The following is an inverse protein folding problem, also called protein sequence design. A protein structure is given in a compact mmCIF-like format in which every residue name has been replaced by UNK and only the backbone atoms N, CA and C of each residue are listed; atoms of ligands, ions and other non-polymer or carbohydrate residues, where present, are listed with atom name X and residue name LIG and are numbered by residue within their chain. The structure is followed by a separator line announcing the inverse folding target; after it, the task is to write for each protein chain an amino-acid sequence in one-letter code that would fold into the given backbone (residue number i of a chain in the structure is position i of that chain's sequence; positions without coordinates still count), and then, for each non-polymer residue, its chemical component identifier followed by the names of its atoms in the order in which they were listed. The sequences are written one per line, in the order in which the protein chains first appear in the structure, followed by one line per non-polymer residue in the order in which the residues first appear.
data_IF_632364335710
#
_entry.id   IF_632364335710
#
_cell.length_a   1.000
_cell.length_b   1.000
_cell.length_c   1.000
_cell.angle_alpha   90.00
_cell.angle_beta   90.00
_cell.angle_gamma   90.00
#
_symmetry.space_group_name_H-M   'P 1'
#
loop_
_entity.id
_entity.type
_entity.pdbx_description
1 polymer ?
#
# COMPACT_ATOMS: atom_id res chain seq x y z
N UNK A 1 15.89 2.07 -32.23
CA UNK A 1 14.42 2.30 -31.74
C UNK A 1 14.95 2.37 -30.56
N UNK A 2 13.83 3.63 -29.57
CA UNK A 2 13.85 3.96 -28.25
C UNK A 2 13.37 2.73 -27.75
N UNK A 3 14.29 1.84 -26.38
CA UNK A 3 12.96 1.52 -25.57
C UNK A 3 11.98 2.17 -25.30
N UNK A 4 10.45 1.46 -25.56
CA UNK A 4 9.22 1.79 -25.26
C UNK A 4 9.60 2.21 -23.97
N UNK A 5 8.62 3.29 -23.41
CA UNK A 5 8.54 3.85 -21.84
C UNK A 5 7.50 3.53 -21.14
N UNK A 6 7.49 2.30 -20.23
CA UNK A 6 5.85 2.32 -19.34
C UNK A 6 5.71 3.85 -18.60
N UNK A 7 4.57 4.23 -19.07
CA UNK A 7 4.16 5.79 -18.35
C UNK A 7 2.82 5.55 -16.98
N UNK A 8 3.14 5.79 -15.62
CA UNK A 8 2.33 5.75 -14.73
C UNK A 8 1.26 6.60 -14.70
N UNK A 9 -0.31 6.42 -15.09
CA UNK A 9 -0.92 7.03 -14.64
C UNK A 9 -1.36 7.38 -13.22
N UNK A 10 -2.35 8.63 -12.60
CA UNK A 10 -2.41 8.81 -11.44
C UNK A 10 -3.40 7.45 -10.61
N UNK A 11 -2.58 7.74 -9.48
CA UNK A 11 -3.46 5.86 -8.91
C UNK A 11 -5.18 6.30 -8.63
N UNK A 12 -5.89 5.68 -8.45
CA UNK A 12 -7.04 5.72 -7.68
C UNK A 12 -7.04 5.25 -6.54
N UNK A 13 -7.68 5.39 -5.88
CA UNK A 13 -7.74 5.03 -4.32
C UNK A 13 -8.96 5.31 -3.35
N UNK A 14 -9.20 3.76 -2.45
CA UNK A 14 -10.70 3.88 -1.91
C UNK A 14 -10.03 2.81 -0.15
N UNK A 15 -10.99 3.50 0.47
CA UNK A 15 -11.32 3.42 1.83
C UNK A 15 -12.82 2.25 2.02
N UNK A 16 -12.59 1.53 3.29
CA UNK A 16 -14.31 1.31 3.23
C UNK A 16 -14.67 2.03 4.61
N UNK A 17 -16.22 2.31 4.57
CA UNK A 17 -16.76 3.60 4.68
C UNK A 17 -16.88 3.76 6.69
N UNK A 18 -16.73 2.06 7.19
CA UNK A 18 -16.30 2.40 8.54
C UNK A 18 -14.88 2.86 8.88
N UNK A 19 -14.54 3.98 9.20
CA UNK A 19 -13.76 5.06 9.38
C UNK A 19 -14.02 5.15 11.11
N UNK A 20 -13.00 5.18 11.81
CA UNK A 20 -12.83 5.10 13.51
C UNK A 20 -11.61 5.62 14.06
N UNK A 21 -11.67 6.32 15.16
CA UNK A 21 -10.53 6.95 15.88
C UNK A 21 -9.39 5.80 16.07
N UNK A 22 -8.40 5.93 16.51
CA UNK A 22 -7.14 4.76 16.92
C UNK A 22 -7.56 5.01 18.20
N UNK A 23 -7.77 6.26 18.88
CA UNK A 23 -8.23 5.70 20.08
C UNK A 23 -9.43 4.91 20.94
N UNK A 24 -10.58 5.55 19.92
CA UNK A 24 -12.06 4.19 20.46
C UNK A 24 -11.58 3.05 20.03
N UNK A 25 -10.74 2.12 19.28
CA UNK A 25 -10.55 1.09 18.50
C UNK A 25 -9.86 0.44 19.82
N UNK A 26 -8.67 1.44 19.91
CA UNK A 26 -8.16 0.27 20.94
C UNK A 26 -8.56 0.90 22.60
N UNK A 27 -9.59 1.08 23.21
CA UNK A 27 -10.43 1.47 23.73
C UNK A 27 -11.32 -0.19 23.56
N UNK A 28 -11.55 -0.38 22.64
CA UNK A 28 -12.67 -1.29 22.31
C UNK A 28 -11.89 -2.33 22.23
N UNK A 29 -10.65 -3.29 22.25
CA UNK A 29 -9.20 -4.17 21.97
C UNK A 29 -9.25 -4.19 23.43
N UNK A 30 -8.76 -3.12 24.49
CA UNK A 30 -8.34 -3.62 26.07
C UNK A 30 -9.89 -4.22 27.05
N UNK A 31 -10.84 -3.53 26.14
CA UNK A 31 -12.07 -4.19 26.81
C UNK A 31 -12.67 -5.41 26.32
N UNK A 32 -12.28 -5.67 24.89
CA UNK A 32 -12.60 -7.19 24.77
C UNK A 32 -12.10 -8.06 24.48
N UNK A 33 -10.47 -7.99 24.87
CA UNK A 33 -9.41 -9.02 25.01
C UNK A 33 -9.38 -8.67 26.28
N UNK A 34 -10.08 -8.26 27.16
CA UNK A 34 -9.85 -7.91 28.67
C UNK A 34 -8.40 -8.13 28.61
N UNK A 35 -7.59 -6.82 28.71
CA UNK A 35 -6.77 -6.36 28.30
C UNK A 35 -6.21 -6.29 30.11
N UNK A 36 -5.05 -7.01 30.67
CA UNK A 36 -4.40 -6.60 32.52
C UNK A 36 -4.19 -5.03 31.77
N UNK A 37 -3.72 -4.40 33.08
CA UNK A 37 -3.17 -3.48 33.16
C UNK A 37 -1.97 -3.05 32.21
N UNK A 38 -1.04 -3.85 32.41
CA UNK A 38 0.20 -4.16 31.71
C UNK A 38 0.01 -3.80 30.23
N UNK A 39 -0.28 -4.46 30.41
CA UNK A 39 -0.98 -4.73 28.65
C UNK A 39 -2.07 -3.64 28.00
N UNK A 40 -2.66 -3.06 28.59
CA UNK A 40 -3.64 -1.89 28.11
C UNK A 40 -2.37 -0.06 28.66
N UNK A 41 -1.36 -0.24 29.71
CA UNK A 41 0.07 0.03 29.38
C UNK A 41 0.68 0.43 28.19
N UNK A 42 0.83 -0.91 27.76
CA UNK A 42 1.65 -1.24 26.41
C UNK A 42 1.05 -0.68 25.50
N UNK A 43 -0.41 -1.08 25.10
CA UNK A 43 -0.90 -0.83 23.92
C UNK A 43 -1.37 0.72 23.86
N UNK A 44 -1.47 1.45 25.15
CA UNK A 44 -1.39 3.31 25.26
C UNK A 44 -0.12 3.65 24.92
N UNK A 45 0.82 2.98 25.07
CA UNK A 45 2.03 3.49 24.06
C UNK A 45 2.39 3.17 23.09
N UNK A 46 1.92 2.10 21.94
CA UNK A 46 1.83 1.75 21.09
C UNK A 46 1.29 2.61 20.19
N UNK A 47 0.25 3.06 20.72
CA UNK A 47 -0.87 4.00 20.40
C UNK A 47 -0.70 5.27 19.73
N UNK A 48 0.08 5.76 21.26
CA UNK A 48 0.94 7.18 21.32
C UNK A 48 1.60 7.15 20.28
N UNK A 49 2.33 5.92 20.16
CA UNK A 49 3.90 6.27 19.14
C UNK A 49 3.44 5.61 18.12
N UNK A 50 2.31 5.60 17.04
CA UNK A 50 1.81 4.97 16.08
C UNK A 50 1.78 6.40 15.26
N UNK A 51 1.38 7.55 15.76
CA UNK A 51 1.29 8.75 14.68
C UNK A 51 -0.02 8.12 13.92
N UNK A 52 -1.22 7.68 14.10
CA UNK A 52 -2.41 6.84 13.41
C UNK A 52 -3.54 7.48 14.01
N UNK A 53 -4.08 8.50 13.46
CA UNK A 53 -5.38 8.75 14.20
C UNK A 53 -6.88 8.42 13.88
N UNK A 54 -6.75 8.16 12.95
CA UNK A 54 -7.82 6.84 12.07
C UNK A 54 -7.44 5.88 11.15
N UNK A 55 -8.40 4.66 11.00
CA UNK A 55 -8.27 3.65 10.68
C UNK A 55 -9.53 3.55 9.93
N UNK A 56 -9.48 2.75 8.86
CA UNK A 56 -10.59 2.12 8.48
C UNK A 56 -11.11 0.78 8.35
N UNK A 57 -12.39 -0.04 8.44
CA UNK A 57 -12.06 -1.36 8.47
C UNK A 57 -13.33 -1.82 7.62
N UNK A 58 -13.54 -2.78 7.03
CA UNK A 58 -14.74 -3.33 6.42
C UNK A 58 -15.84 -4.11 7.13
N UNK A 59 -15.20 -4.70 8.55
CA UNK A 59 -16.41 -4.97 9.36
C UNK A 59 -15.39 -4.32 10.60
N UNK A 60 -16.73 -4.21 12.15
CA UNK A 60 -16.43 -4.46 13.13
C UNK A 60 -16.00 -4.67 13.94
N UNK A 61 -14.84 -4.22 14.72
CA UNK A 61 -13.55 -5.10 15.50
C UNK A 61 -14.83 -6.61 16.28
N UNK A 62 -15.76 -6.50 16.60
CA UNK A 62 -16.29 -7.45 17.59
C UNK A 62 -16.66 -8.41 16.72
N UNK A 63 -17.22 -8.20 15.24
CA UNK A 63 -17.46 -9.37 14.24
C UNK A 63 -16.27 -10.19 14.23
N UNK A 64 -15.10 -9.69 13.97
CA UNK A 64 -13.88 -10.08 13.53
C UNK A 64 -13.18 -10.95 14.38
N UNK A 65 -13.03 -10.49 15.48
CA UNK A 65 -12.57 -11.49 16.41
C UNK A 65 -12.48 -13.07 16.71
N UNK A 66 -13.84 -13.33 16.53
CA UNK A 66 -14.59 -14.02 16.30
C UNK A 66 -14.62 -15.13 15.31
N UNK A 67 -14.31 -14.31 13.83
CA UNK A 67 -14.17 -15.37 12.97
C UNK A 67 -12.45 -16.30 12.76
N UNK A 68 -13.30 -17.73 12.31
CA UNK A 68 -11.90 -18.48 11.73
C UNK A 68 -11.44 -17.99 10.61
N UNK A 69 -10.13 -18.90 10.60
CA UNK A 69 -9.85 -18.14 8.63
C UNK A 69 -10.81 -18.27 7.88
N UNK A 70 -11.29 -19.60 7.40
CA UNK A 70 -12.12 -19.83 6.65
C UNK A 70 -13.74 -18.62 6.29
N UNK A 71 -13.67 -18.10 7.53
CA UNK A 71 -14.98 -17.14 7.42
C UNK A 71 -14.61 -15.94 7.26
N UNK A 72 -13.03 -15.35 7.71
CA UNK A 72 -12.34 -14.38 7.28
C UNK A 72 -12.01 -14.31 5.38
N UNK A 73 -11.95 -15.07 5.34
CA UNK A 73 -11.15 -15.41 3.79
C UNK A 73 -12.77 -15.29 2.87
N UNK A 74 -14.03 -15.95 3.60
CA UNK A 74 -15.27 -15.24 2.90
C UNK A 74 -15.88 -14.00 2.95
N UNK A 75 -15.44 -13.53 4.54
CA UNK A 75 -15.64 -12.20 4.02
C UNK A 75 -14.47 -10.84 3.35
N UNK A 76 -13.28 -11.76 3.36
CA UNK A 76 -12.31 -10.99 2.29
C UNK A 76 -12.92 -10.95 0.63
N UNK A 77 -13.47 -12.35 0.34
CA UNK A 77 -14.20 -12.49 -0.96
C UNK A 77 -15.29 -11.44 -1.26
N UNK A 78 -16.21 -11.06 -0.22
CA UNK A 78 -17.35 -10.42 0.17
C UNK A 78 -17.33 -8.76 -0.17
N UNK A 79 -15.72 -8.42 0.28
CA UNK A 79 -15.90 -7.17 0.91
C UNK A 79 -14.58 -6.79 -0.39
N UNK A 80 -13.70 -7.30 -0.55
CA UNK A 80 -12.48 -6.69 -1.64
C UNK A 80 -12.51 -6.62 -3.02
N UNK A 81 -13.14 -7.30 -3.46
CA UNK A 81 -14.06 -6.54 -4.79
C UNK A 81 -14.58 -5.73 -5.12
N UNK A 82 -15.86 -5.26 -4.24
CA UNK A 82 -16.25 -3.56 -4.00
C UNK A 82 -15.51 -2.28 -3.90
N UNK A 83 -14.49 -2.80 -2.94
CA UNK A 83 -13.42 -2.07 -2.49
C UNK A 83 -12.52 -1.85 -3.71
N UNK A 84 -11.43 -2.81 -4.22
CA UNK A 84 -10.79 -2.90 -5.20
C UNK A 84 -11.77 -1.86 -6.72
N UNK A 85 -13.11 -1.89 -7.07
CA UNK A 85 -13.58 -1.95 -8.19
C UNK A 85 -13.75 -0.19 -7.43
N UNK A 86 -13.80 0.47 -6.92
CA UNK A 86 -13.79 1.89 -6.32
C UNK A 86 -12.61 2.49 -6.73
N UNK A 87 -11.05 2.07 -6.51
CA UNK A 87 -9.78 2.42 -6.68
C UNK A 87 -9.55 2.03 -8.38
N UNK A 88 -9.71 0.94 -8.85
CA UNK A 88 -10.37 0.38 -10.42
C UNK A 88 -10.85 1.39 -11.37
N UNK A 89 -12.04 1.78 -11.02
CA UNK A 89 -12.86 2.90 -11.67
C UNK A 89 -12.16 4.68 -11.84
N UNK A 90 -11.04 4.77 -10.53
CA UNK A 90 -11.16 6.32 -10.42
C UNK A 90 -9.57 5.86 -11.09
N UNK A 91 -8.94 4.96 -10.82
CA UNK A 91 -7.39 4.52 -12.25
C UNK A 91 -7.63 5.11 -13.52
N UNK A 92 -8.78 4.28 -13.66
CA UNK A 92 -9.16 4.61 -15.13
C UNK A 92 -9.77 6.00 -15.30
N UNK A 93 -10.64 6.66 -14.91
CA UNK A 93 -10.91 7.76 -14.98
C UNK A 93 -9.61 8.83 -15.10
N UNK A 94 -8.44 8.51 -14.49
CA UNK A 94 -7.21 9.35 -14.52
C UNK A 94 -6.68 8.74 -15.51
N UNK A 95 -6.64 7.88 -16.26
CA UNK A 95 -5.63 7.49 -17.71
C UNK A 95 -6.81 7.58 -18.47
N UNK A 96 -8.25 8.23 -18.68
CA UNK A 96 -8.66 8.54 -19.74
C UNK A 96 -9.30 7.36 -20.63
N UNK A 97 -9.02 6.01 -20.17
CA UNK A 97 -9.51 4.93 -20.25
C UNK A 97 -10.57 4.38 -19.88
N UNK A 98 -11.44 2.96 -20.69
CA UNK A 98 -12.34 2.49 -20.17
C UNK A 98 -12.28 0.88 -19.37
N UNK A 99 -12.71 0.38 -18.91
CA UNK A 99 -12.52 -1.27 -18.40
C UNK A 99 -12.12 -1.84 -19.43
N UNK A 100 -12.71 -1.83 -20.84
CA UNK A 100 -12.29 -2.62 -22.36
C UNK A 100 -11.16 -2.50 -22.63
N UNK A 101 -10.70 -1.49 -22.02
CA UNK A 101 -9.61 -1.34 -22.91
C UNK A 101 -8.44 -1.77 -22.04
N UNK A 102 -8.14 -2.67 -21.19
CA UNK A 102 -7.37 -3.16 -20.48
C UNK A 102 -7.14 -4.38 -21.08
N UNK A 103 -5.73 -4.66 -20.99
CA UNK A 103 -5.52 -5.69 -21.45
C UNK A 103 -4.94 -6.75 -20.63
N UNK A 104 -4.48 -6.49 -19.30
CA UNK A 104 -3.92 -7.50 -18.51
C UNK A 104 -4.51 -6.23 -17.00
N UNK A 105 -4.67 -7.78 -16.26
CA UNK A 105 -5.36 -7.32 -14.96
C UNK A 105 -4.29 -7.94 -13.72
N UNK A 106 -3.66 -6.93 -13.27
CA UNK A 106 -2.71 -7.68 -11.63
C UNK A 106 -3.51 -7.62 -10.42
N UNK A 107 -3.21 -7.96 -9.99
CA UNK A 107 -3.85 -7.92 -8.41
C UNK A 107 -2.95 -8.58 -7.45
N UNK A 108 -2.42 -7.40 -6.62
CA UNK A 108 -2.03 -7.39 -5.52
C UNK A 108 -2.50 -7.12 -3.99
N UNK A 109 -2.61 -8.84 -3.24
CA UNK A 109 -2.88 -8.81 -2.14
C UNK A 109 -2.30 -9.60 -1.13
N UNK A 110 -1.85 -9.85 0.12
CA UNK A 110 -1.85 -10.89 1.19
C UNK A 110 -2.71 -11.37 2.01
N UNK A 111 -3.99 -10.50 2.36
CA UNK A 111 -4.88 -10.39 2.90
C UNK A 111 -6.09 -11.28 2.87
N UNK A 112 -6.05 -12.37 1.53
CA UNK A 112 -7.14 -12.98 0.74
C UNK A 112 -6.60 -14.28 0.32
N UNK A 113 -6.93 -14.90 0.47
CA UNK A 113 -6.77 -16.53 -0.41
C UNK A 113 -7.73 -17.42 -0.88
N UNK A 114 -8.22 -17.25 -2.05
CA UNK A 114 -9.46 -18.02 -2.90
C UNK A 114 -8.97 -18.09 -4.38
N UNK A 115 -9.06 -19.28 -4.94
CA UNK A 115 -9.48 -19.86 -6.17
C UNK A 115 -10.81 -20.14 -6.67
N UNK A 116 -11.23 -19.30 -7.57
CA UNK A 116 -10.60 -18.12 -8.25
C UNK A 116 -10.56 -16.85 -7.30
N UNK A 117 -10.09 -15.95 -7.56
CA UNK A 117 -9.54 -14.86 -7.10
C UNK A 117 -10.19 -13.68 -7.29
N UNK A 118 -10.06 -12.46 -6.57
CA UNK A 118 -10.84 -11.29 -6.40
C UNK A 118 -10.67 -10.72 -7.92
N UNK A 119 -9.68 -11.07 -8.87
CA UNK A 119 -9.35 -10.45 -10.03
C UNK A 119 -10.62 -11.25 -11.14
N UNK A 120 -10.90 -11.85 -11.03
CA UNK A 120 -12.07 -12.77 -11.82
C UNK A 120 -13.46 -11.68 -11.62
N UNK A 121 -13.47 -11.59 -10.23
CA UNK A 121 -15.11 -11.07 -9.65
C UNK A 121 -14.49 -9.39 -10.30
N UNK A 122 -13.69 -8.85 -9.71
CA UNK A 122 -13.48 -7.43 -10.52
C UNK A 122 -13.81 -7.20 -12.10
N UNK A 123 -12.88 -8.20 -12.49
CA UNK A 123 -13.33 -8.05 -14.48
C UNK A 123 -14.62 -8.44 -14.64
N UNK A 124 -15.04 -9.49 -13.96
CA UNK A 124 -17.09 -9.05 -14.10
C UNK A 124 -17.34 -8.25 -13.94
N UNK A 125 -17.55 -7.64 -12.61
CA UNK A 125 -18.44 -6.67 -12.07
C UNK A 125 -17.54 -5.34 -12.97
N UNK A 126 -16.54 -4.92 -13.25
CA UNK A 126 -16.14 -3.81 -14.14
C UNK A 126 -16.40 -3.86 -15.81
N UNK A 127 -17.48 -5.30 -16.01
CA UNK A 127 -17.38 -5.24 -17.86
C UNK A 127 -15.88 -5.66 -18.41
N UNK A 128 -14.75 -6.12 -17.92
CA UNK A 128 -13.95 -6.15 -18.84
C UNK A 128 -13.71 -7.56 -19.86
N UNK A 129 -13.31 -7.09 -20.77
CA UNK A 129 -13.03 -7.84 -22.06
C UNK A 129 -12.89 -9.41 -21.57
N UNK A 130 -13.58 -10.26 -22.24
CA UNK A 130 -13.04 -12.20 -21.60
C UNK A 130 -12.03 -12.61 -21.58
N UNK A 131 -11.13 -11.45 -22.74
CA UNK A 131 -9.36 -12.06 -23.29
C UNK A 131 -8.68 -11.28 -22.47
N UNK A 132 -8.91 -10.62 -20.95
CA UNK A 132 -7.90 -9.91 -20.23
C UNK A 132 -7.10 -10.63 -19.63
N UNK A 133 -5.52 -10.78 -19.51
CA UNK A 133 -5.19 -11.37 -19.31
C UNK A 133 -4.60 -11.06 -17.56
N UNK A 134 -4.83 -12.75 -16.83
CA UNK A 134 -4.60 -12.09 -14.91
C UNK A 134 -3.49 -12.92 -14.29
N UNK A 135 -3.04 -11.61 -13.53
CA UNK A 135 -2.01 -12.47 -12.69
C UNK A 135 -2.34 -11.90 -11.58
N UNK A 136 -1.92 -12.90 -10.44
CA UNK A 136 -2.37 -12.28 -8.84
C UNK A 136 -0.75 -12.48 -8.20
N UNK A 137 -0.12 -11.50 -7.56
CA UNK A 137 1.24 -11.24 -7.06
C UNK A 137 0.69 -11.73 -5.08
N UNK A 138 0.91 -11.77 -4.52
CA UNK A 138 0.60 -12.50 -3.44
C UNK A 138 1.79 -12.90 -2.45
N UNK A 139 1.85 -12.82 -1.07
CA UNK A 139 3.19 -12.74 -0.03
C UNK A 139 4.49 -12.32 -0.18
N UNK A 140 4.10 -10.75 -0.89
CA UNK A 140 4.95 -10.13 -1.21
C UNK A 140 5.08 -8.84 0.42
N UNK A 141 3.76 -8.88 1.09
CA UNK A 141 3.30 -7.54 1.87
C UNK A 141 3.37 -6.54 1.48
N UNK A 142 3.90 -5.61 2.70
CA UNK A 142 3.86 -4.19 1.94
C UNK A 142 4.76 -3.66 0.72
N UNK A 143 5.52 -4.24 0.15
CA UNK A 143 6.39 -4.01 -1.05
C UNK A 143 5.66 -4.66 -2.13
N UNK A 144 4.67 -4.95 -1.83
CA UNK A 144 3.52 -5.89 -2.95
C UNK A 144 3.45 -4.92 -3.89
N UNK A 145 2.74 -3.86 -3.52
CA UNK A 145 2.51 -2.35 -4.51
C UNK A 145 3.60 -2.38 -5.53
N UNK A 146 4.81 -2.06 -4.82
CA UNK A 146 5.83 -1.69 -6.05
C UNK A 146 6.41 -3.35 -6.79
N UNK A 147 6.31 -4.11 -6.33
CA UNK A 147 6.46 -5.44 -7.52
C UNK A 147 5.44 -4.97 -8.27
N UNK A 148 4.00 -4.91 -8.08
CA UNK A 148 3.20 -4.67 -8.93
C UNK A 148 3.59 -3.91 -10.17
N UNK A 149 3.61 -2.73 -9.80
CA UNK A 149 3.90 -0.98 -10.86
C UNK A 149 5.77 -2.24 -11.29
N UNK A 150 6.19 -2.78 -11.10
CA UNK A 150 7.82 -3.52 -11.43
C UNK A 150 7.36 -4.54 -12.36
N UNK A 151 6.15 -5.40 -12.48
CA UNK A 151 5.47 -6.67 -13.18
C UNK A 151 4.71 -5.63 -14.19
N UNK A 152 4.22 -4.53 -13.94
CA UNK A 152 2.57 -4.23 -14.91
C UNK A 152 3.97 -3.20 -15.96
N UNK A 153 5.21 -2.74 -15.68
CA UNK A 153 6.23 -2.44 -16.63
C UNK A 153 6.81 -2.94 -17.14
N UNK A 154 7.45 -4.26 -17.05
CA UNK A 154 7.60 -5.10 -17.32
C UNK A 154 6.75 -5.92 -18.99
N UNK A 155 5.39 -5.96 -18.37
CA UNK A 155 3.99 -6.49 -19.30
C UNK A 155 3.76 -5.38 -20.80
N UNK A 156 4.15 -4.20 -19.85
CA UNK A 156 3.97 -2.92 -21.01
C UNK A 156 5.31 -2.54 -21.52
N UNK A 157 6.31 -2.97 -21.51
CA UNK A 157 7.27 -3.11 -22.31
C UNK A 157 7.40 -4.10 -23.47
N UNK A 158 6.89 -5.52 -23.06
CA UNK A 158 6.84 -6.44 -23.61
C UNK A 158 6.20 -6.72 -25.14
N UNK A 159 4.33 -6.33 -24.30
CA UNK A 159 3.69 -5.65 -25.30
C UNK A 159 3.41 -4.29 -25.37
N UNK A 160 4.06 -3.35 -26.53
CA UNK A 160 3.60 -2.06 -26.68
C UNK A 160 1.72 -1.32 -26.33
N UNK A 161 1.41 -2.29 -27.01
CA UNK A 161 -0.07 -2.27 -26.86
C UNK A 161 -1.04 -2.85 -25.22
N UNK A 162 -0.16 -2.92 -24.44
CA UNK A 162 -0.81 -3.63 -23.40
C UNK A 162 -1.18 -2.50 -22.39
N UNK A 163 -1.91 -2.10 -21.93
CA UNK A 163 -2.52 -1.48 -20.96
C UNK A 163 -3.15 -1.94 -19.66
N UNK A 164 -1.77 -2.01 -18.30
CA UNK A 164 -1.91 -3.08 -17.56
C UNK A 164 -2.83 -2.21 -15.81
N UNK A 165 -3.74 -2.81 -15.53
CA UNK A 165 -3.96 -2.12 -14.43
C UNK A 165 -3.65 -3.03 -13.08
N UNK A 166 -2.69 -2.64 -12.62
CA UNK A 166 -2.24 -2.80 -11.07
C UNK A 166 -3.27 -2.74 -10.29
N UNK A 167 -4.46 -3.51 -9.25
CA UNK A 167 -5.32 -3.13 -7.93
C UNK A 167 -4.39 -4.17 -6.74
N UNK A 168 -4.03 -3.14 -5.78
CA UNK A 168 -3.82 -3.60 -4.58
C UNK A 168 -4.90 -3.47 -3.80
N UNK A 169 -5.41 -4.57 -2.94
CA UNK A 169 -6.96 -4.65 -2.38
C UNK A 169 -6.24 -5.84 -1.31
N UNK A 170 -6.69 -4.63 0.64
CA UNK A 170 -6.09 -4.99 1.51
C UNK A 170 -6.90 -5.06 2.57
N UNK A 171 -7.60 -6.55 2.98
CA UNK A 171 -8.36 -5.58 4.32
C UNK A 171 -7.86 -6.56 5.61
N UNK A 172 -6.74 -6.07 6.26
CA UNK A 172 -5.39 -6.35 6.89
C UNK A 172 -6.48 -6.57 8.60
N UNK A 173 -7.66 -5.69 8.63
CA UNK A 173 -8.58 -6.02 9.90
C UNK A 173 -9.25 -6.94 10.24
N UNK A 174 -9.21 -8.28 8.85
CA UNK A 174 -9.80 -9.28 8.84
C UNK A 174 -9.13 -10.33 9.87
N UNK A 175 -7.52 -10.10 9.89
CA UNK A 175 -6.54 -10.35 10.47
C UNK A 175 -6.49 -10.31 11.99
N UNK A 176 -7.22 -9.46 12.48
CA UNK A 176 -6.92 -9.34 14.23
C UNK A 176 -7.40 -10.13 14.60
N UNK A 177 -6.19 -11.02 15.40
CA UNK A 177 -6.87 -12.12 16.48
C UNK A 177 -6.96 -11.67 17.53
N UNK A 178 -7.45 -12.73 18.85
CA UNK A 178 -8.43 -11.97 20.05
C UNK A 178 -7.46 -12.88 20.60
N UNK A 179 -5.96 -12.43 21.18
CA UNK A 179 -4.87 -12.36 22.09
C UNK A 179 -4.11 -11.05 22.57
N UNK A 180 -3.82 -11.33 23.19
CA UNK A 180 -3.02 -10.19 24.09
C UNK A 180 -1.39 -10.36 24.01
N UNK A 181 -0.94 -11.07 22.60
CA UNK A 181 0.31 -10.89 22.29
C UNK A 181 0.97 -9.54 21.80
N UNK A 182 2.16 -9.20 22.64
CA UNK A 182 2.64 -8.08 21.75
C UNK A 182 2.74 -7.68 21.40
N UNK A 183 3.29 -8.67 19.92
CA UNK A 183 3.43 -8.53 18.66
C UNK A 183 1.86 -8.23 17.93
N UNK A 184 0.65 -9.12 18.59
CA UNK A 184 -0.20 -8.99 17.98
C UNK A 184 -1.22 -7.41 18.46
N UNK A 185 -0.98 -6.57 19.32
CA UNK A 185 -1.28 -5.88 19.79
C UNK A 185 -0.45 -4.57 18.85
N UNK A 186 0.68 -4.62 18.39
CA UNK A 186 1.41 -3.92 17.39
C UNK A 186 0.30 -3.98 16.21
N UNK A 187 0.59 -5.07 15.83
CA UNK A 187 -0.12 -5.32 14.26
C UNK A 187 -1.56 -4.58 14.28
N UNK A 188 -2.45 -5.33 15.20
CA UNK A 188 -3.93 -4.54 14.90
C UNK A 188 -4.08 -3.19 15.68
N UNK A 189 -2.86 -2.12 16.20
CA UNK A 189 -2.76 -0.75 15.61
C UNK A 189 -2.61 -0.26 15.04
N UNK A 190 -1.44 -1.30 13.90
CA UNK A 190 -0.94 -0.82 12.70
C UNK A 190 -1.84 -0.38 11.73
N UNK A 191 -2.36 -1.72 11.19
CA UNK A 191 -2.78 -2.04 10.11
C UNK A 191 -4.54 -1.69 9.64
N UNK A 192 -4.80 -1.58 8.77
CA UNK A 192 -5.81 -1.12 8.58
C UNK A 192 -6.42 -1.95 6.57
N UNK A 193 -7.98 -1.23 6.36
CA UNK A 193 -8.23 -1.73 5.30
C UNK A 193 -7.87 -0.79 4.05
N UNK A 194 -7.58 -0.86 2.93
CA UNK A 194 -7.77 -0.23 1.25
C UNK A 194 -7.46 -0.96 0.59
N UNK A 195 -7.90 0.08 -0.76
CA UNK A 195 -7.74 -0.56 -2.02
C UNK A 195 -6.78 0.71 -2.97
N UNK A 196 -6.25 0.11 -4.01
CA UNK A 196 -5.12 1.16 -4.57
C UNK A 196 -5.07 0.68 -5.75
N UNK A 197 -5.18 1.13 -7.08
CA UNK A 197 -4.89 1.18 -8.49
C UNK A 197 -4.50 2.24 -8.85
N UNK A 198 -3.61 1.94 -10.11
CA UNK A 198 -2.96 2.37 -11.22
C UNK A 198 -3.10 1.66 -12.71
N UNK A 199 -3.12 2.34 -13.61
CA UNK A 199 -3.03 2.29 -15.02
C UNK A 199 -1.75 2.54 -15.85
N UNK A 200 -0.89 1.12 -15.97
CA UNK A 200 0.47 1.66 -16.73
C UNK A 200 0.77 1.26 -18.19
N UNK A 201 0.74 2.15 -18.86
CA UNK A 201 0.71 1.50 -20.88
C UNK A 201 2.15 2.08 -21.13
N UNK A 202 3.45 1.36 -22.23
CA UNK A 202 3.88 2.39 -23.08
C UNK A 202 3.35 2.77 -24.19
N UNK A 203 1.79 3.07 -24.61
CA UNK A 203 1.18 3.76 -25.34
C UNK A 203 0.75 5.27 -24.92
N UNK A 204 0.83 6.08 -25.29
CA UNK A 204 0.23 7.15 -24.88
C UNK A 204 -1.53 7.50 -24.93
N UNK A 205 -2.25 7.51 -23.42
CA UNK A 205 -3.33 7.76 -22.86
C UNK A 205 -4.47 8.51 -23.54
N UNK A 206 -5.62 8.88 -23.25
CA UNK A 206 -5.88 10.61 -23.21
C UNK A 206 -5.66 11.29 -22.21
N UNK A 207 -5.77 10.17 -20.49
CA UNK A 207 -5.17 10.71 -19.03
C UNK A 207 -4.05 11.08 -19.31
N UNK A 208 -3.49 12.39 -18.61
CA UNK A 208 -2.14 12.85 -18.47
C UNK A 208 -1.05 11.56 -17.47
N UNK A 209 -0.07 11.44 -17.94
CA UNK A 209 1.22 10.14 -17.56
C UNK A 209 1.54 11.16 -15.89
N UNK A 210 1.85 10.43 -14.68
CA UNK A 210 2.31 11.33 -13.90
C UNK A 210 3.57 10.94 -13.97
N UNK A 211 4.37 10.12 -14.41
CA UNK A 211 5.75 9.64 -14.43
C UNK A 211 5.99 8.55 -15.84
N UNK A 212 7.03 8.26 -16.15
CA UNK A 212 7.47 7.27 -16.48
C UNK A 212 8.37 6.01 -15.44
N UNK A 213 7.75 4.87 -15.76
CA UNK A 213 8.43 3.80 -14.63
C UNK A 213 9.78 3.06 -15.54
N UNK A 214 10.67 3.62 -14.62
CA UNK A 214 12.49 3.30 -15.27
C UNK A 214 12.73 2.05 -14.50
N UNK A 215 13.90 1.90 -13.64
CA UNK A 215 14.86 0.55 -13.40
C UNK A 215 13.94 -0.17 -11.81
N UNK A 216 13.71 -0.79 -11.46
CA UNK A 216 13.56 -1.77 -10.72
C UNK A 216 14.57 -2.26 -9.91
N UNK A 217 14.64 -2.24 -8.63
CA UNK A 217 15.56 -2.71 -7.53
C UNK A 217 15.13 -3.34 -6.48
N UNK A 218 15.54 -4.63 -6.30
CA UNK A 218 15.45 -5.26 -4.71
C UNK A 218 16.29 -5.99 -4.06
N UNK A 219 16.06 -5.72 -2.43
CA UNK A 219 17.52 -5.85 -1.65
C UNK A 219 16.93 -6.84 -0.45
N UNK A 220 16.88 -8.67 -0.01
CA UNK A 220 16.63 -8.73 0.83
C UNK A 220 17.50 -8.43 1.88
N UNK A 221 17.84 -8.28 2.81
CA UNK A 221 18.24 -7.64 4.37
C UNK A 221 18.90 -8.43 4.83
N UNK A 222 20.38 -9.30 4.83
CA UNK A 222 20.50 -10.75 5.36
C UNK A 222 20.26 -10.88 6.87
N UNK A 223 20.05 -12.07 7.13
CA UNK A 223 19.84 -12.24 8.68
C UNK A 223 18.65 -11.65 9.77
N UNK A 224 17.43 -10.60 8.88
CA UNK A 224 16.25 -10.37 8.94
C UNK A 224 15.58 -11.13 8.55
N UNK A 225 15.00 -12.63 8.37
CA UNK A 225 14.47 -13.24 8.17
C UNK A 225 12.97 -13.35 8.45
N UNK A 226 13.03 -13.40 10.25
CA UNK A 226 12.16 -12.97 11.24
C UNK A 226 11.90 -12.18 11.70
N UNK A 227 12.64 -10.84 11.60
CA UNK A 227 11.82 -9.57 11.91
C UNK A 227 10.65 -9.00 11.32
N UNK A 228 10.18 -9.62 10.45
CA UNK A 228 9.17 -9.31 9.71
C UNK A 228 8.43 -10.37 9.21
N UNK A 229 7.58 -11.37 10.02
CA UNK A 229 6.52 -12.13 9.06
C UNK A 229 5.44 -12.51 9.87
N UNK A 230 4.24 -13.38 8.30
CA UNK A 230 3.27 -13.46 9.28
C UNK A 230 2.88 -15.04 8.89
N UNK A 231 2.23 -15.53 9.62
CA UNK A 231 1.55 -17.50 9.06
C UNK A 231 0.36 -17.32 9.38
N UNK A 232 -0.51 -18.01 8.61
CA UNK A 232 -1.72 -18.54 8.12
C UNK A 232 -2.28 -19.50 9.88
N UNK A 233 -3.22 -19.16 10.72
CA UNK A 233 -3.83 -19.99 11.93
C UNK A 233 -5.08 -20.12 11.78
N UNK A 234 -5.51 -21.13 12.58
CA UNK A 234 -6.49 -21.26 12.53
C UNK A 234 -8.01 -19.93 12.99
N UNK A 235 -7.09 -19.08 13.38
CA UNK A 235 -8.10 -17.79 13.95
C UNK A 235 -7.39 -16.44 13.04
N UNK A 236 -6.84 -16.09 11.86
CA UNK A 236 -6.59 -15.14 10.88
C UNK A 236 -4.45 -15.68 11.17
N UNK A 237 -4.07 -14.08 10.91
CA UNK A 237 -2.81 -14.67 11.16
C UNK A 237 -1.81 -13.63 11.82
N UNK A 238 -1.17 -14.65 12.45
CA UNK A 238 0.02 -14.58 13.71
C UNK A 238 1.38 -13.66 12.73
N UNK A 239 1.22 -12.22 13.16
CA UNK A 239 2.36 -11.49 12.71
C UNK A 239 3.88 -11.44 13.93
N UNK A 240 4.77 -11.44 13.21
CA UNK A 240 5.62 -10.81 14.00
C UNK A 240 6.52 -9.60 13.21
N UNK A 241 6.33 -8.59 14.56
CA UNK A 241 7.42 -7.38 13.82
C UNK A 241 8.40 -7.15 15.00
N UNK A 242 9.57 -7.48 14.93
CA UNK A 242 10.62 -7.11 15.21
C UNK A 242 10.51 -5.24 16.00
N UNK A 243 11.57 -5.43 16.45
CA UNK A 243 11.81 -3.48 17.29
C UNK A 243 13.04 -3.34 16.65
N UNK A 244 13.98 -3.83 15.90
CA UNK A 244 14.80 -3.93 15.37
C UNK A 244 14.59 -3.33 13.78
N UNK A 245 13.18 -3.66 13.17
CA UNK A 245 12.88 -3.44 11.70
C UNK A 245 13.66 -2.35 11.69
N UNK A 246 13.02 -0.71 11.86
CA UNK A 246 13.99 0.46 11.57
C UNK A 246 14.84 1.06 11.31
N UNK A 247 15.68 0.16 12.30
CA UNK A 247 17.19 0.59 12.35
C UNK A 247 17.41 -0.86 10.75
N UNK A 248 17.09 -1.48 11.01
CA UNK A 248 17.83 -2.64 9.65
C UNK A 248 16.95 -1.94 8.20
N UNK A 249 15.78 -0.99 8.85
CA UNK A 249 15.99 -0.22 7.12
C UNK A 249 16.57 0.89 7.00
N UNK A 250 17.16 1.86 8.30
CA UNK A 250 17.71 2.84 7.79
C UNK A 250 18.73 2.25 7.62
N UNK A 251 20.07 1.27 7.88
CA UNK A 251 20.72 1.15 7.32
C UNK A 251 20.78 0.43 6.27
N UNK A 252 19.72 -0.50 5.78
CA UNK A 252 19.54 -0.55 4.30
C UNK A 252 19.19 0.82 3.06
N UNK A 253 18.53 1.73 3.58
CA UNK A 253 17.93 3.12 3.15
C UNK A 253 19.47 3.58 2.30
N UNK A 254 20.12 3.65 3.69
CA UNK A 254 21.81 4.69 3.69
C UNK A 254 22.21 3.87 1.83
N UNK A 255 22.49 2.61 1.88
CA UNK A 255 23.24 1.70 0.82
C UNK A 255 22.39 1.95 0.00
N UNK A 256 21.10 2.17 -0.21
CA UNK A 256 20.23 1.38 -1.48
C UNK A 256 19.47 2.35 -2.47
N UNK A 257 19.39 3.96 -1.87
CA UNK A 257 19.08 5.03 -1.87
C UNK A 257 20.25 5.86 -3.18
N UNK A 258 21.35 5.76 -2.37
CA UNK A 258 22.20 6.94 -2.96
C UNK A 258 21.97 8.28 -2.35
N UNK A 259 22.93 9.17 -2.84
CA UNK A 259 22.87 10.49 -1.79
C UNK A 259 21.94 11.59 -2.22
N UNK A 260 21.71 11.54 -3.32
CA UNK A 260 20.54 12.61 -3.96
C UNK A 260 19.30 12.00 -3.98
N UNK A 261 19.28 10.75 -4.57
CA UNK A 261 17.75 10.12 -4.70
C UNK A 261 16.67 10.98 -3.81
N UNK A 262 15.54 11.65 -4.58
CA UNK A 262 14.03 11.70 -4.43
C UNK A 262 13.44 10.49 -3.84
N UNK A 263 12.70 10.20 -2.78
CA UNK A 263 12.52 8.94 -2.39
C UNK A 263 11.19 8.97 -1.71
N UNK A 264 10.28 8.43 -2.50
CA UNK A 264 8.69 8.39 -2.05
C UNK A 264 8.43 7.32 -1.21
N UNK A 265 8.27 7.00 -0.19
CA UNK A 265 8.40 6.58 0.92
C UNK A 265 6.76 5.30 0.93
N UNK A 266 7.12 3.96 1.19
CA UNK A 266 5.71 3.46 2.11
C UNK A 266 5.76 3.62 3.37
N UNK A 267 4.98 4.42 4.13
CA UNK A 267 4.81 4.58 5.79
C UNK A 267 4.56 3.00 6.05
N UNK A 268 5.59 2.53 6.40
CA UNK A 268 5.22 1.05 7.00
C UNK A 268 4.53 1.33 8.59
N UNK A 269 5.29 2.02 8.75
CA UNK A 269 4.91 2.66 10.19
C UNK A 269 5.79 4.09 11.17
N UNK A 270 5.42 4.51 11.89
CA UNK A 270 5.82 6.02 12.48
C UNK A 270 7.50 5.97 12.49
N UNK A 271 8.04 4.78 13.16
CA UNK A 271 9.55 4.59 13.47
C UNK A 271 10.25 3.84 11.39
N UNK A 272 9.34 3.89 10.74
CA UNK A 272 10.25 3.65 9.57
C UNK A 272 10.63 4.88 8.83
N UNK A 273 9.40 6.03 8.50
CA UNK A 273 9.43 7.06 8.47
C UNK A 273 10.83 7.80 9.34
N UNK A 274 10.68 7.45 10.69
CA UNK A 274 11.73 8.00 11.47
C UNK A 274 13.02 7.73 10.82
N UNK A 275 13.33 6.31 10.68
CA UNK A 275 14.62 5.87 10.23
C UNK A 275 15.20 6.00 8.83
N UNK A 276 13.93 6.21 7.79
CA UNK A 276 14.63 7.49 6.94
C UNK A 276 15.03 8.49 7.15
N UNK A 277 14.66 9.73 7.27
CA UNK A 277 15.18 10.72 8.05
C UNK A 277 16.22 10.34 8.51
N UNK A 278 16.51 9.62 9.78
CA UNK A 278 17.42 9.55 10.49
C UNK A 278 18.91 9.14 8.88
N UNK A 279 18.45 8.54 8.61
CA UNK A 279 19.44 7.52 7.00
C UNK A 279 19.72 8.79 6.41
N UNK A 280 19.10 10.02 6.24
CA UNK A 280 19.00 10.91 5.21
C UNK A 280 18.23 11.15 3.95
N UNK A 281 17.70 9.93 3.57
CA UNK A 281 17.06 9.77 2.65
C UNK A 281 15.61 10.13 2.08
N UNK A 282 14.85 10.80 3.20
CA UNK A 282 13.69 11.79 3.25
C UNK A 282 13.82 12.76 4.41
N UNK A 283 13.47 14.26 3.97
CA UNK A 283 13.80 15.25 5.28
C UNK A 283 12.90 15.43 6.30
N UNK A 284 12.86 15.39 6.95
CA UNK A 284 11.46 16.12 8.42
C UNK A 284 11.48 17.43 7.45
N UNK A 285 9.74 17.79 7.70
CA UNK A 285 9.37 18.96 7.09
C UNK A 285 8.70 19.21 5.55
N UNK A 286 9.34 17.92 4.62
CA UNK A 286 9.68 18.14 3.27
C UNK A 286 8.31 16.97 3.00
N UNK A 287 7.82 17.12 1.89
CA UNK A 287 6.96 16.57 1.25
C UNK A 287 7.32 15.00 1.22
N UNK A 288 8.68 14.67 1.40
CA UNK A 288 9.23 13.30 0.95
C UNK A 288 9.19 12.56 2.80
N UNK A 289 8.62 13.00 3.38
CA UNK A 289 8.28 12.88 4.69
C UNK A 289 7.09 13.23 5.16
N UNK A 290 6.72 14.03 4.91
CA UNK A 290 5.42 14.62 5.60
C UNK A 290 3.86 14.33 4.72
N UNK A 291 4.14 13.93 3.51
CA UNK A 291 3.09 13.39 2.95
C UNK A 291 3.17 11.57 3.45
N UNK A 292 3.95 10.79 3.24
CA UNK A 292 3.83 9.02 3.80
C UNK A 292 3.20 9.92 5.40
N UNK A 293 3.74 10.45 6.33
CA UNK A 293 3.02 11.08 7.86
C UNK A 293 1.78 11.04 7.86
N UNK A 294 1.12 11.75 6.61
CA UNK A 294 -0.18 12.65 6.50
C UNK A 294 -1.29 11.14 6.13
N UNK A 295 -0.96 10.35 5.27
CA UNK A 295 -1.30 8.95 4.79
C UNK A 295 -1.60 7.70 5.87
N UNK A 296 -0.11 8.12 6.72
CA UNK A 296 -0.24 7.15 8.01
C UNK A 296 -1.34 7.62 9.18
N UNK A 297 -1.04 8.52 9.62
CA UNK A 297 -2.21 9.32 10.50
C UNK A 297 -3.20 9.51 9.60
N UNK A 298 -4.22 9.43 8.51
CA UNK A 298 -5.70 9.62 8.27
C UNK A 298 -5.63 8.06 7.72
N UNK A 299 -5.22 7.12 7.51
CA UNK A 299 -5.47 6.19 7.28
C UNK A 299 -5.12 4.46 7.38
N UNK A 300 -3.56 4.84 8.52
CA UNK A 300 -3.26 3.93 8.97
C UNK A 300 -2.62 2.86 7.69
N UNK A 301 -1.45 1.76 7.87
CA UNK A 301 -0.79 0.89 7.14
C UNK A 301 -1.84 0.26 6.43
N UNK A 302 -2.52 0.41 5.14
CA UNK A 302 -3.13 -0.65 4.02
C UNK A 302 -1.75 -1.70 3.47
N UNK A 303 -1.10 -1.75 4.24
CA UNK A 303 0.20 -2.85 3.37
C UNK A 303 -0.25 -2.87 2.03
N UNK A 304 0.46 -3.39 0.78
CA UNK A 304 0.18 -3.28 -0.29
C UNK A 304 0.30 -1.85 -1.07
N UNK A 305 -1.21 -1.25 -1.19
CA UNK A 305 -1.47 -0.16 -1.14
C UNK A 305 -1.21 1.01 -1.26
N UNK A 306 -0.56 1.16 0.22
CA UNK A 306 -0.62 2.73 0.78
C UNK A 306 0.15 3.36 0.12
N UNK A 307 1.48 2.71 -0.77
CA UNK A 307 3.01 2.98 -1.21
C UNK A 307 1.95 4.03 -2.38
N UNK A 308 0.56 3.73 -3.01
CA UNK A 308 -0.13 4.09 -4.00
C UNK A 308 -1.06 5.24 -3.50
N UNK A 309 -1.02 5.30 -2.50
CA UNK A 309 -2.10 6.76 -1.36
C UNK A 309 -1.28 7.73 -1.59
N UNK A 310 0.30 7.06 -0.96
CA UNK A 310 0.91 8.38 -1.08
C UNK A 310 1.41 9.12 -2.94
N UNK A 311 1.35 8.25 -3.72
CA UNK A 311 2.00 8.64 -5.08
C UNK A 311 0.18 9.23 -5.72
N UNK A 312 -0.97 9.17 -4.99
CA UNK A 312 -1.94 9.45 -5.15
C UNK A 312 -1.76 11.27 -4.67
N UNK A 313 -1.76 11.17 -3.18
CA UNK A 313 -1.63 12.36 -2.75
C UNK A 313 -0.70 13.49 -3.18
N UNK A 314 0.62 12.73 -3.60
CA UNK A 314 1.63 13.60 -4.15
C UNK A 314 0.91 14.13 -5.24
N UNK A 315 0.60 13.63 -6.68
CA UNK A 315 -0.16 14.01 -7.76
C UNK A 315 -1.44 15.03 -7.36
N UNK A 316 -2.25 14.56 -6.65
CA UNK A 316 -3.24 15.82 -6.17
C UNK A 316 -2.66 17.42 -6.02
N UNK A 317 -1.84 17.20 -5.50
CA UNK A 317 -0.60 18.87 -5.04
C UNK A 317 -0.59 19.17 -5.88
N UNK A 318 0.04 18.14 -7.10
CA UNK A 318 0.60 19.24 -8.03
C UNK A 318 -0.54 19.76 -9.25
N UNK A 319 -1.71 18.85 -9.61
CA UNK A 319 -2.74 19.69 -9.86
C UNK A 319 -3.86 20.75 -9.44
N UNK A 320 -3.75 20.74 -8.30
CA UNK A 320 -4.37 21.56 -6.63
C UNK A 320 -4.15 23.16 -7.20
N UNK A 321 -2.58 23.30 -7.38
CA UNK A 321 -1.65 24.71 -7.43
C UNK A 321 -2.67 26.23 -8.35
N UNK A 322 -3.80 25.68 -8.86
CA UNK A 322 -4.76 26.49 -9.91
C UNK A 322 -5.59 27.31 -9.86
N UNK A 323 -6.33 27.32 -8.64
CA UNK A 323 -7.51 27.98 -8.42
C UNK A 323 -8.10 28.35 -6.89
N UNK A 324 -6.55 28.45 -5.88
CA UNK A 324 -6.68 28.99 -4.63
C UNK A 324 -5.43 30.01 -4.06
N UNK A 325 -5.49 31.26 -4.43
CA UNK A 325 -4.80 32.17 -3.59
C UNK A 325 -4.46 32.01 -2.08
N UNK A 326 -3.49 31.48 -1.67
CA UNK A 326 -3.57 31.83 -0.06
C UNK A 326 -2.68 30.19 0.39
N UNK A 327 -2.47 29.04 -0.01
CA UNK A 327 -1.66 27.64 0.46
C UNK A 327 -0.64 27.59 -0.29
N UNK A 328 0.83 27.56 0.10
CA UNK A 328 1.89 27.80 -0.28
C UNK A 328 2.76 26.46 -0.27
N UNK A 329 1.73 25.52 -0.26
CA UNK A 329 2.17 24.23 0.09
C UNK A 329 1.88 23.32 -0.68
N UNK A 330 2.10 23.48 -2.25
CA UNK A 330 2.24 22.79 -3.83
C UNK A 330 3.46 21.64 -3.92
N UNK A 331 3.28 20.56 -3.11
CA UNK A 331 4.44 19.44 -3.04
C UNK A 331 3.81 18.54 -4.67
N UNK A 332 5.17 18.96 -5.15
CA UNK A 332 5.00 18.34 -7.09
C UNK A 332 5.96 17.35 -6.17
N UNK A 333 6.09 16.28 -7.17
CA UNK A 333 6.97 14.90 -7.17
C UNK A 333 7.66 15.17 -7.72
N UNK A 334 9.60 15.70 -6.73
CA UNK A 334 10.60 16.08 -8.09
C UNK A 334 10.84 14.66 -8.00
N UNK A 335 10.69 14.40 -9.43
CA UNK A 335 11.36 13.66 -10.43
C UNK A 335 12.94 13.78 -11.06
N UNK A 336 13.99 13.10 -11.10
CA UNK A 336 13.63 11.51 -10.86
C UNK A 336 13.34 10.93 -9.45
N UNK A 337 12.84 10.19 -9.06
CA UNK A 337 12.26 9.54 -7.72
C UNK A 337 12.82 8.40 -8.00
N UNK A 338 12.71 7.64 -6.32
CA UNK A 338 12.61 6.33 -5.83
C UNK A 338 11.28 5.74 -5.10
N UNK A 339 10.28 5.20 -5.83
CA UNK A 339 9.37 4.52 -4.62
C UNK A 339 10.09 3.45 -4.37
N UNK A 340 10.09 3.52 -2.77
CA UNK A 340 10.44 2.57 -2.37
C UNK A 340 9.18 1.51 -1.13
N UNK A 341 9.63 0.61 -0.99
CA UNK A 341 8.58 -0.16 -0.30
C UNK A 341 9.45 -1.65 1.11
N UNK A 342 9.20 -1.70 2.10
CA UNK A 342 9.74 -2.64 2.67
C UNK A 342 8.96 -3.73 3.06
N UNK A 343 8.78 -4.90 3.23
CA UNK A 343 8.53 -6.29 3.74
C UNK A 343 9.23 -7.05 4.26
N UNK A 344 8.32 -8.52 4.14
CA UNK A 344 8.58 -9.52 5.05
C UNK A 344 9.95 -9.80 4.25
N UNK A 345 11.26 -10.56 5.22
CA UNK A 345 12.42 -11.41 4.50
C UNK A 345 13.68 -10.45 5.15
N UNK A 346 13.87 -9.39 5.64
CA UNK A 346 12.74 -8.25 5.64
C UNK A 346 13.77 -7.79 4.15
N UNK A 347 12.87 -7.41 3.22
CA UNK A 347 13.33 -6.73 1.89
C UNK A 347 12.61 -5.34 1.61
N UNK A 348 13.66 -4.38 1.10
CA UNK A 348 13.61 -3.97 0.00
C UNK A 348 13.24 -3.48 -1.60
N UNK A 349 12.40 -3.34 -1.75
CA UNK A 349 11.72 -3.13 -3.31
C UNK A 349 11.53 -1.63 -3.67
N UNK A 350 11.95 -1.55 -4.88
CA UNK A 350 11.76 -0.06 -5.61
C UNK A 350 12.04 0.19 -7.14
N UNK A 351 11.30 1.00 -7.35
CA UNK A 351 10.94 1.42 -8.70
C UNK A 351 11.44 2.96 -9.10
N UNK A 352 12.54 3.54 -9.60
CA UNK A 352 12.62 4.84 -10.53
C UNK A 352 10.84 5.14 -10.85
N UNK A 353 11.42 6.35 -10.75
CA UNK A 353 10.07 7.73 -11.49
C UNK A 353 10.88 8.21 -12.08
N UNK A 354 10.66 8.72 -13.82
CA UNK A 354 11.15 9.27 -14.55
C UNK A 354 10.52 10.22 -15.31
N UNK A 355 10.65 11.83 -15.33
CA UNK A 355 9.69 12.71 -15.94
C UNK A 355 9.24 11.82 -17.45
N UNK A 356 7.67 12.11 -17.32
CA UNK A 356 7.63 11.60 -18.10
C UNK A 356 7.50 12.36 -19.55
N UNK A 357 8.67 11.99 -20.53
CA UNK A 357 8.83 12.89 -21.90
C UNK A 357 7.85 12.40 -22.56
N UNK A 358 7.40 14.10 -23.38
CA UNK A 358 7.06 13.93 -24.91
C UNK A 358 7.99 13.47 -25.36
#
# INVERSE_FOLDING_TARGET
MSVPRPLLHAPGVATPALVRAQTDIAAEQATRLGLSSTAQQFLGRVVAGSGIEHRAAVLPLADVLHMSTAERMHAFHLHAPPLAERAARQALVNAGISAQDITDLIIVTCTGFRSPGVGLALAASMGMRDCVRHMQVGFMGCFGGVTGLRAAAGLACADPEARVLVVCVELCSLHFRPDADPQNLVAITLFADGAAAAVISCAQLPGAAMAAIGAGRSRVIPGTEDHMTWTVTDSGFAMTLAREVPDAVEQAMREFAGADAAVILHPGGAGIIDACVRAGVVRAGEPSAEVPRAILREHGNMSSGTVLFVLERMCRNTHGAGTAAGSTTGSSIRLPALVAAFGPGLTVDAVELEPATS
#
